data_IF_440407220810
#
_entry.id   IF_440407220810
#
_cell.length_a   1.000
_cell.length_b   1.000
_cell.length_c   1.000
_cell.angle_alpha   90.00
_cell.angle_beta   90.00
_cell.angle_gamma   90.00
#
_symmetry.space_group_name_H-M   'P 1'
#
loop_
_entity.id
_entity.type
_entity.pdbx_description
1 polymer ?
#
# COMPACT_ATOMS: atom_id res chain seq x y z
N UNK A 1 -17.94 1.37 -17.32
CA UNK A 1 -16.65 0.65 -17.37
C UNK A 1 -15.82 1.40 -17.19
N UNK A 2 -15.37 2.81 -17.91
CA UNK A 2 -14.36 3.67 -17.90
C UNK A 2 -13.90 3.98 -16.33
N UNK A 3 -14.80 4.22 -15.74
CA UNK A 3 -14.32 4.59 -14.37
C UNK A 3 -14.48 3.82 -12.93
N UNK A 4 -14.70 2.65 -13.51
CA UNK A 4 -14.99 1.24 -12.80
C UNK A 4 -13.53 0.57 -12.89
N UNK A 5 -12.78 0.99 -14.40
CA UNK A 5 -11.51 0.44 -14.60
C UNK A 5 -10.66 1.06 -13.79
N UNK A 6 -10.30 2.35 -13.58
CA UNK A 6 -9.89 3.47 -13.26
C UNK A 6 -9.98 3.00 -11.53
N UNK A 7 -10.90 3.00 -11.03
CA UNK A 7 -11.10 2.68 -9.86
C UNK A 7 -10.30 1.71 -9.23
N UNK A 8 -10.38 0.50 -9.77
CA UNK A 8 -10.01 -0.41 -10.08
C UNK A 8 -8.18 -0.68 -9.77
N UNK A 9 -8.35 -0.45 -11.16
CA UNK A 9 -6.68 0.48 -11.38
C UNK A 9 -6.69 1.02 -9.86
N UNK A 10 -6.60 2.53 -9.55
CA UNK A 10 -6.02 3.30 -8.21
C UNK A 10 -5.97 2.31 -7.22
N UNK A 11 -7.12 1.24 -6.86
CA UNK A 11 -7.49 0.45 -5.44
C UNK A 11 -6.52 -1.00 -5.38
N UNK A 12 -6.63 -1.37 -6.71
CA UNK A 12 -5.06 -2.58 -6.41
C UNK A 12 -4.06 -2.07 -6.36
N UNK A 13 -3.70 -0.82 -7.25
CA UNK A 13 -2.24 -0.51 -7.13
C UNK A 13 -1.95 0.27 -5.62
N UNK A 14 -2.79 0.63 -5.19
CA UNK A 14 -2.79 1.22 -3.33
C UNK A 14 -2.07 -0.24 -2.38
N UNK A 15 -3.14 -0.97 -2.77
CA UNK A 15 -2.87 -2.92 -2.11
C UNK A 15 -1.39 -3.27 -2.21
N UNK A 16 -1.08 -3.01 -3.58
CA UNK A 16 0.32 -3.97 -4.43
C UNK A 16 1.25 -3.15 -4.12
N UNK A 17 1.20 -1.79 -3.48
CA UNK A 17 2.51 -1.05 -3.36
C UNK A 17 2.63 -0.98 -1.44
N UNK A 18 1.41 -1.04 -0.67
CA UNK A 18 1.33 -1.44 0.48
C UNK A 18 2.12 -3.51 0.99
N UNK A 19 1.92 -4.23 0.02
CA UNK A 19 2.06 -5.25 0.11
C UNK A 19 3.38 -5.87 -0.41
N UNK A 20 4.10 -4.85 -0.99
CA UNK A 20 5.49 -5.42 -1.70
C UNK A 20 6.16 -5.20 -0.18
N UNK A 21 7.24 -6.22 -0.26
CA UNK A 21 8.67 -6.36 0.28
C UNK A 21 9.57 -5.24 -0.17
N UNK A 22 9.87 -4.54 0.06
CA UNK A 22 10.41 -2.84 -0.38
C UNK A 22 12.05 -3.80 -0.17
N UNK A 23 12.50 -4.50 0.50
CA UNK A 23 14.05 -4.93 0.97
C UNK A 23 13.91 -5.86 -0.23
N UNK A 24 13.29 -6.72 -0.40
CA UNK A 24 13.10 -7.68 -1.64
C UNK A 24 13.38 -6.86 -2.54
N UNK A 25 12.18 -5.66 -2.99
CA UNK A 25 12.74 -5.00 -4.17
C UNK A 25 14.06 -4.58 -4.36
N UNK A 26 14.41 -3.57 -3.10
CA UNK A 26 16.03 -3.17 -3.53
C UNK A 26 17.03 -4.04 -4.16
N UNK A 27 17.04 -5.24 -3.23
CA UNK A 27 17.87 -6.64 -3.25
C UNK A 27 17.37 -6.73 -5.09
N UNK A 28 16.89 -7.05 -5.75
CA UNK A 28 16.10 -8.25 -6.84
C UNK A 28 16.48 -6.80 -7.71
N UNK A 29 16.62 -5.41 -7.51
CA UNK A 29 16.92 -4.16 -8.37
C UNK A 29 17.48 -4.35 -9.71
N UNK A 30 17.21 -5.24 -10.40
CA UNK A 30 18.03 -4.82 -11.77
C UNK A 30 17.59 -3.34 -12.41
N UNK A 31 18.52 -2.74 -12.80
CA UNK A 31 18.26 -1.41 -13.47
C UNK A 31 17.78 -0.94 -14.35
N UNK A 32 17.06 -0.43 -14.44
CA UNK A 32 15.55 0.20 -15.96
C UNK A 32 15.04 1.22 -15.30
N UNK A 33 14.16 1.83 -15.90
CA UNK A 33 13.24 2.83 -15.68
C UNK A 33 11.92 2.72 -14.76
N UNK A 34 11.44 1.16 -14.92
CA UNK A 34 10.58 0.75 -14.14
C UNK A 34 10.77 0.80 -12.33
N UNK A 35 12.29 0.12 -12.79
CA UNK A 35 13.21 0.16 -11.18
C UNK A 35 13.05 1.75 -10.57
N UNK A 36 13.60 2.99 -11.42
CA UNK A 36 13.59 3.95 -11.17
C UNK A 36 12.57 4.72 -10.82
N UNK A 37 11.83 4.50 -11.19
CA UNK A 37 9.98 5.13 -11.16
C UNK A 37 9.59 4.77 -9.75
N UNK A 38 9.42 3.51 -8.95
CA UNK A 38 9.15 2.57 -8.41
C UNK A 38 10.35 2.80 -6.74
N UNK A 39 11.46 3.03 -7.11
CA UNK A 39 12.59 3.83 -6.12
C UNK A 39 11.60 5.67 -5.66
N UNK A 40 11.49 6.22 -7.01
CA UNK A 40 10.73 7.40 -6.45
C UNK A 40 9.42 6.83 -5.66
N UNK A 41 8.83 6.22 -5.94
CA UNK A 41 7.73 5.88 -5.17
C UNK A 41 7.63 5.49 -3.70
N UNK A 42 8.46 4.51 -3.12
CA UNK A 42 9.45 3.90 -1.94
C UNK A 42 9.98 4.97 -1.17
N UNK A 43 10.60 6.05 -1.90
CA UNK A 43 11.40 6.85 -1.23
C UNK A 43 10.09 7.81 -0.89
N UNK A 44 8.75 8.19 -1.08
CA UNK A 44 7.53 9.13 -1.09
C UNK A 44 6.41 8.06 -0.69
N UNK A 45 6.67 7.24 0.15
CA UNK A 45 5.72 6.35 0.07
C UNK A 45 4.04 7.04 0.72
N UNK A 46 4.14 7.85 1.55
CA UNK A 46 3.03 8.44 2.18
C UNK A 46 2.32 9.48 0.94
N UNK A 47 3.09 9.88 0.39
CA UNK A 47 2.34 11.07 -1.08
C UNK A 47 2.25 10.16 -2.41
N UNK A 48 3.04 9.25 -2.43
CA UNK A 48 1.88 7.69 -3.35
C UNK A 48 0.78 7.56 -3.06
N UNK A 49 0.58 6.67 -1.60
CA UNK A 49 -0.33 6.35 -1.10
C UNK A 49 -1.64 7.35 -1.29
N UNK A 50 -1.21 8.57 -0.44
CA UNK A 50 -2.39 9.63 -0.74
C UNK A 50 -2.59 9.89 -2.32
N UNK A 51 -1.83 9.49 -3.18
CA UNK A 51 -2.35 10.00 -4.72
C UNK A 51 -2.72 9.16 -5.20
N UNK A 52 -2.77 7.82 -4.71
CA UNK A 52 -3.63 6.77 -5.21
C UNK A 52 -5.21 7.10 -4.73
N UNK A 53 -5.12 6.99 -3.56
CA UNK A 53 -6.51 7.27 -2.61
C UNK A 53 -7.20 8.72 -3.41
N UNK A 54 -6.55 9.65 -3.86
CA UNK A 54 -7.44 11.01 -4.47
C UNK A 54 -8.10 10.34 -5.45
N UNK A 55 -6.99 9.30 -6.36
CA UNK A 55 -7.57 9.11 -7.67
C UNK A 55 -8.73 8.13 -7.42
N UNK A 56 -8.31 7.06 -6.76
CA UNK A 56 -9.68 6.31 -6.76
C UNK A 56 -11.32 6.97 -5.88
N UNK A 57 -10.53 7.92 -5.34
CA UNK A 57 -12.05 8.41 -4.63
C UNK A 57 -12.77 9.60 -5.85
N UNK A 58 -12.21 10.14 -6.88
CA UNK A 58 -12.21 10.85 -7.90
C UNK A 58 -12.56 9.94 -8.77
N UNK A 59 -12.75 8.95 -8.98
CA UNK A 59 -12.98 7.86 -10.44
C UNK A 59 -14.35 7.48 -9.64
N UNK A 60 -14.39 7.36 -8.84
CA UNK A 60 -15.79 6.94 -7.78
C UNK A 60 -17.13 7.94 -7.26
N UNK A 61 -16.45 8.89 -7.61
CA UNK A 61 -17.43 9.66 -7.65
C UNK A 61 -17.97 10.19 -9.18
N UNK A 62 -17.12 10.06 -10.15
CA UNK A 62 -17.72 10.02 -11.71
C UNK A 62 -18.63 8.96 -11.37
N UNK A 63 -17.65 7.64 -11.02
CA UNK A 63 -18.93 6.62 -11.21
C UNK A 63 -20.08 6.96 -10.48
N UNK A 64 -20.26 6.88 -9.54
CA UNK A 64 -21.49 7.38 -8.83
C UNK A 64 -22.82 8.45 -9.20
N UNK A 65 -22.29 9.58 -10.70
CA UNK A 65 -22.63 10.08 -10.80
C UNK A 65 -23.41 9.48 -11.91
N UNK A 66 -22.48 8.88 -12.94
CA UNK A 66 -22.88 8.22 -14.18
C UNK A 66 -23.93 6.83 -13.57
N UNK A 67 -24.18 6.37 -12.58
CA UNK A 67 -24.83 5.23 -12.46
C UNK A 67 -25.94 5.80 -11.56
N UNK A 68 -26.00 6.76 -11.05
CA UNK A 68 -27.28 7.28 -10.69
C UNK A 68 -27.95 7.55 -11.70
N UNK A 69 -27.88 8.10 -13.04
CA UNK A 69 -28.21 8.42 -14.05
C UNK A 69 -28.81 6.99 -15.00
N UNK A 70 -27.99 6.15 -14.97
CA UNK A 70 -27.97 4.89 -15.39
C UNK A 70 -28.91 3.79 -14.96
N UNK A 71 -29.33 3.84 -13.56
CA UNK A 71 -30.06 3.08 -12.61
C UNK A 71 -31.04 3.78 -12.60
N UNK A 72 -31.31 5.12 -12.47
CA UNK A 72 -32.15 5.85 -11.89
C UNK A 72 -33.52 6.11 -13.58
N UNK A 73 -32.90 6.33 -14.51
CA UNK A 73 -33.77 6.63 -15.62
C UNK A 73 -34.26 5.08 -16.32
N UNK A 74 -32.97 3.93 -16.01
CA UNK A 74 -33.41 2.81 -17.05
C UNK A 74 -34.08 1.82 -16.70
N UNK A 75 -33.50 1.63 -14.99
CA UNK A 75 -33.69 0.33 -14.33
C UNK A 75 -34.74 0.66 -13.25
N UNK A 76 -35.19 1.45 -12.72
CA UNK A 76 -35.94 1.98 -11.87
C UNK A 76 -37.08 2.69 -11.49
N UNK A 77 -37.04 3.54 -13.32
CA UNK A 77 -37.84 4.27 -13.52
C UNK A 77 -39.45 3.32 -14.26
N UNK A 78 -40.26 3.58 -13.19
CA UNK A 78 -41.86 2.51 -13.44
C UNK A 78 -41.81 1.57 -12.31
N UNK A 79 -40.77 1.42 -11.72
CA UNK A 79 -40.99 0.33 -10.29
C UNK A 79 -41.20 1.23 -8.82
N UNK A 80 -40.67 1.80 -8.86
CA UNK A 80 -41.03 2.87 -7.60
C UNK A 80 -41.56 4.16 -7.79
N UNK A 81 -42.49 4.54 -7.37
CA UNK A 81 -43.11 5.73 -6.82
C UNK A 81 -42.45 6.87 -6.45
N UNK A 82 -42.26 6.19 -5.50
CA UNK A 82 -41.09 6.97 -4.58
C UNK A 82 -39.71 7.24 -4.53
N UNK A 83 -39.53 8.79 -4.88
CA UNK A 83 -38.36 9.60 -5.32
C UNK A 83 -37.65 9.19 -4.36
N UNK A 84 -37.49 9.05 -2.63
CA UNK A 84 -36.62 8.66 -1.85
C UNK A 84 -36.18 6.86 -1.57
N UNK A 85 -37.10 6.45 -2.18
CA UNK A 85 -36.75 5.05 -2.10
C UNK A 85 -36.50 4.53 -3.57
N UNK A 86 -36.38 5.30 -4.35
CA UNK A 86 -35.84 5.19 -6.01
C UNK A 86 -34.24 5.73 -5.47
N UNK A 87 -34.09 6.71 -4.69
CA UNK A 87 -32.43 6.92 -4.69
C UNK A 87 -31.85 6.39 -3.77
N UNK A 88 -32.52 5.77 -2.65
CA UNK A 88 -31.96 4.69 -1.98
C UNK A 88 -31.45 3.55 -2.29
N UNK A 89 -32.48 2.72 -3.04
CA UNK A 89 -32.06 1.41 -3.83
C UNK A 89 -30.72 1.63 -4.65
N UNK A 90 -31.18 2.75 -5.68
CA UNK A 90 -30.41 3.03 -7.01
C UNK A 90 -28.33 3.41 -5.90
N UNK A 91 -28.24 4.08 -5.07
CA UNK A 91 -27.74 4.01 -4.39
C UNK A 91 -27.09 2.91 -3.93
N UNK A 92 -27.67 2.04 -2.97
CA UNK A 92 -27.36 0.75 -2.42
C UNK A 92 -26.58 -0.47 -4.04
N UNK A 93 -27.29 -0.30 -4.93
CA UNK A 93 -27.16 -1.30 -5.64
C UNK A 93 -25.80 -0.55 -6.55
N UNK A 94 -25.25 0.68 -6.74
CA UNK A 94 -24.42 0.83 -7.69
C UNK A 94 -23.12 0.86 -6.34
N UNK A 95 -23.24 1.22 -5.65
CA UNK A 95 -22.50 0.85 -4.02
C UNK A 95 -22.16 -0.46 -4.18
N UNK A 96 -22.77 -1.82 -4.17
CA UNK A 96 -22.26 -2.83 -4.42
C UNK A 96 -21.98 -3.10 -5.41
N UNK A 97 -22.10 -2.85 -6.58
CA UNK A 97 -21.73 -3.04 -8.42
C UNK A 97 -20.25 -2.89 -7.92
N UNK A 98 -19.85 -1.53 -7.70
CA UNK A 98 -18.70 -0.77 -7.37
C UNK A 98 -17.23 -1.55 -6.33
N UNK A 99 -18.14 -1.74 -5.36
CA UNK A 99 -17.19 -2.28 -4.03
C UNK A 99 -17.03 -3.87 -4.10
N UNK A 100 -17.72 -4.71 -5.39
CA UNK A 100 -17.18 -6.11 -5.93
C UNK A 100 -16.32 -5.66 -6.53
N UNK A 101 -16.61 -5.21 -7.72
CA UNK A 101 -15.91 -4.85 -8.96
C UNK A 101 -14.43 -3.78 -9.22
N UNK A 102 -14.61 -2.82 -8.56
CA UNK A 102 -13.76 -1.34 -8.27
C UNK A 102 -12.59 -1.87 -6.77
N UNK A 103 -13.19 -2.47 -6.18
CA UNK A 103 -12.41 -2.99 -4.82
C UNK A 103 -12.00 -4.05 -4.55
N UNK A 104 -13.31 -4.61 -4.00
CA UNK A 104 -12.87 -6.16 -3.73
C UNK A 104 -12.22 -7.38 -5.11
N UNK A 105 -12.48 -7.14 -5.35
CA UNK A 105 -11.78 -8.06 -6.84
C UNK A 105 -10.48 -7.51 -7.22
N UNK A 106 -10.49 -5.77 -7.33
CA UNK A 106 -8.71 -5.54 -7.51
C UNK A 106 -7.69 -6.18 -6.47
N UNK A 107 -8.09 -5.70 -5.13
CA UNK A 107 -7.15 -5.50 -4.48
C UNK A 107 -7.10 -7.01 -4.07
N UNK A 108 -7.59 -8.30 -3.94
CA UNK A 108 -7.41 -8.89 -3.85
C UNK A 108 -6.37 -9.94 -5.19
N UNK A 109 -6.92 -9.42 -6.35
CA UNK A 109 -5.61 -10.34 -7.58
C UNK A 109 -4.59 -9.00 -7.29
N UNK A 110 -4.97 -8.01 -7.23
CA UNK A 110 -3.15 -7.39 -7.58
C UNK A 110 -2.35 -7.33 -5.75
N UNK A 111 -2.98 -8.38 -5.08
CA UNK A 111 -2.22 -8.63 -3.82
C UNK A 111 -1.61 -10.07 -4.17
N UNK A 112 -2.06 -11.04 -4.99
CA UNK A 112 -1.35 -12.34 -4.82
C UNK A 112 0.16 -12.29 -5.82
N UNK A 113 0.36 -11.42 -6.67
CA UNK A 113 1.71 -11.01 -7.24
C UNK A 113 2.01 -9.45 -7.05
N UNK A 114 2.15 -9.04 -5.93
CA UNK A 114 2.15 -7.11 -5.97
C UNK A 114 3.43 -6.81 -6.68
N UNK A 115 4.44 -7.55 -6.92
CA UNK A 115 5.55 -6.98 -7.92
C UNK A 115 5.77 -7.04 -9.16
N UNK A 116 4.82 -8.18 -9.68
CA UNK A 116 4.65 -8.33 -11.17
C UNK A 116 3.99 -7.32 -11.34
N UNK A 117 2.74 -6.91 -11.04
CA UNK A 117 1.89 -6.07 -11.04
C UNK A 117 2.77 -4.32 -11.16
N UNK A 118 3.09 -3.52 -9.80
CA UNK A 118 3.90 -3.06 -9.81
C UNK A 118 4.86 -2.93 -10.81
N UNK A 119 5.51 -3.73 -11.05
CA UNK A 119 6.17 -3.57 -12.51
C UNK A 119 5.71 -3.44 -13.87
N UNK A 120 4.78 -4.16 -13.78
CA UNK A 120 3.71 -3.79 -15.59
C UNK A 120 3.58 -2.35 -15.69
N UNK A 121 3.21 -2.16 -14.55
CA UNK A 121 2.09 -1.35 -14.05
C UNK A 121 2.84 -0.10 -14.01
N UNK A 122 4.08 -0.25 -13.45
CA UNK A 122 4.94 1.63 -13.06
C UNK A 122 4.78 2.83 -14.09
N UNK A 123 4.93 2.40 -15.97
CA UNK A 123 4.67 3.35 -16.14
C UNK A 123 3.05 4.25 -16.16
N UNK A 124 2.15 3.43 -16.27
CA UNK A 124 0.58 4.21 -16.76
C UNK A 124 0.83 4.64 -15.15
N UNK A 125 0.90 4.21 -14.21
CA UNK A 125 1.26 4.22 -12.81
C UNK A 125 1.54 6.14 -12.59
N UNK A 126 3.09 5.87 -12.92
CA UNK A 126 3.76 7.48 -13.09
C UNK A 126 3.16 8.54 -13.38
N UNK A 127 2.44 8.33 -15.12
CA UNK A 127 1.65 9.35 -15.55
C UNK A 127 0.34 9.43 -14.56
N UNK A 128 -0.45 8.99 -14.17
CA UNK A 128 -1.54 9.18 -13.05
C UNK A 128 -0.84 9.78 -11.83
N UNK A 129 0.20 9.29 -11.44
CA UNK A 129 0.68 9.95 -10.27
C UNK A 129 1.11 11.48 -10.61
N UNK A 130 2.17 11.97 -11.65
CA UNK A 130 2.12 12.97 -12.22
C UNK A 130 1.28 14.20 -11.78
N UNK A 131 -0.11 13.67 -12.77
CA UNK A 131 -1.17 14.59 -13.00
C UNK A 131 -1.75 14.58 -11.62
N UNK A 132 -2.24 13.71 -10.71
CA UNK A 132 -2.60 13.48 -9.40
C UNK A 132 -1.72 14.35 -8.13
N UNK A 133 -0.26 14.55 -8.49
CA UNK A 133 0.48 15.07 -7.29
C UNK A 133 0.42 16.48 -7.23
N UNK A 134 -0.69 17.60 -8.05
CA UNK A 134 -0.56 18.56 -7.26
C UNK A 134 -2.14 18.79 -6.12
N UNK A 135 -3.17 17.78 -6.66
CA UNK A 135 -4.18 17.48 -5.72
C UNK A 135 -3.82 16.61 -4.33
N UNK A 136 -2.80 15.94 -4.71
CA UNK A 136 -2.23 14.71 -3.35
C UNK A 136 -1.79 16.03 -2.74
N UNK A 137 -0.95 16.75 -2.72
CA UNK A 137 -0.49 17.79 -2.24
C UNK A 137 -0.94 18.62 -1.63
N UNK A 138 -2.19 19.28 -2.14
CA UNK A 138 -3.25 20.11 -1.35
C UNK A 138 -3.82 19.11 -0.79
N UNK A 139 -4.50 17.74 -0.90
CA UNK A 139 -4.70 17.18 0.19
C UNK A 139 -4.20 17.21 1.75
N UNK A 140 -2.34 16.60 1.45
CA UNK A 140 -1.71 16.46 2.30
C UNK A 140 -1.37 17.48 2.78
N UNK A 141 -1.30 19.04 2.75
CA UNK A 141 -1.40 20.47 3.37
C UNK A 141 -2.42 20.72 4.11
N UNK A 142 -3.63 20.38 3.70
CA UNK A 142 -5.04 20.26 4.31
C UNK A 142 -4.99 19.56 5.31
N UNK A 143 -5.06 17.96 5.59
CA UNK A 143 -4.15 17.39 6.85
C UNK A 143 -3.50 17.56 7.83
N UNK A 144 -2.43 18.46 7.20
CA UNK A 144 -1.06 18.55 8.37
C UNK A 144 -1.62 20.22 8.81
N UNK A 145 -2.89 20.80 7.91
CA UNK A 145 -3.06 22.31 8.68
C UNK A 145 -4.41 21.57 9.64
N UNK A 146 -4.98 20.53 9.72
CA UNK A 146 -5.86 20.17 10.75
C UNK A 146 -5.05 19.52 11.87
N UNK A 147 -4.14 18.55 11.57
CA UNK A 147 -3.05 18.39 13.12
C UNK A 147 -2.37 19.39 13.80
N UNK A 148 -2.28 20.27 12.89
CA UNK A 148 -1.45 21.39 13.53
C UNK A 148 -2.36 22.55 14.73
N UNK A 149 -3.59 22.01 14.03
CA UNK A 149 -4.74 22.93 15.00
C UNK A 149 -5.13 22.00 16.17
N UNK A 150 -5.19 20.87 16.01
CA UNK A 150 -5.19 19.84 17.37
C UNK A 150 -4.00 19.74 18.07
N UNK A 151 -2.87 20.88 17.83
CA UNK A 151 -1.74 20.51 18.31
C UNK A 151 -0.73 19.45 18.79
N UNK A 152 -0.93 18.52 17.23
CA UNK A 152 0.01 17.45 16.86
C UNK A 152 1.15 17.98 16.09
N UNK A 153 2.41 17.64 16.85
CA UNK A 153 3.75 18.09 15.96
C UNK A 153 3.61 17.12 15.21
N UNK A 154 3.86 17.79 13.58
CA UNK A 154 4.18 16.52 12.74
C UNK A 154 5.31 16.10 12.35
N UNK A 155 5.65 15.03 12.96
CA UNK A 155 7.48 15.17 12.96
C UNK A 155 7.38 14.41 11.05
N UNK A 156 7.34 15.05 10.46
CA UNK A 156 8.39 14.91 8.94
C UNK A 156 8.91 13.86 8.74
N UNK A 157 10.27 13.43 9.41
CA UNK A 157 11.31 13.00 9.84
C UNK A 157 11.04 11.18 9.97
N UNK A 158 9.64 10.69 10.27
CA UNK A 158 9.66 9.94 10.52
C UNK A 158 9.15 8.86 9.65
N UNK A 159 9.06 9.37 8.21
CA UNK A 159 8.95 9.19 6.60
C UNK A 159 10.26 8.51 6.11
N UNK A 160 11.29 8.67 6.55
CA UNK A 160 12.28 8.75 5.85
C UNK A 160 13.22 7.61 6.72
N UNK A 161 12.72 7.08 7.27
CA UNK A 161 13.49 5.93 8.01
C UNK A 161 13.16 4.69 7.40
N UNK A 162 14.20 4.34 6.00
CA UNK A 162 13.75 3.89 4.83
C UNK A 162 13.83 2.15 5.09
N UNK A 163 14.69 1.69 5.96
CA UNK A 163 14.54 0.58 6.83
C UNK A 163 14.40 0.49 8.35
N UNK A 164 13.76 0.10 9.20
CA UNK A 164 14.12 -0.38 10.63
C UNK A 164 14.24 -1.23 10.82
N UNK A 165 15.18 -1.46 12.42
CA UNK A 165 15.16 -2.89 12.80
C UNK A 165 14.01 -3.98 12.27
N UNK A 166 13.13 -3.51 13.11
CA UNK A 166 11.73 -4.62 12.66
C UNK A 166 11.24 -5.15 11.36
N UNK A 167 12.04 -4.01 10.36
CA UNK A 167 11.54 -4.99 8.89
C UNK A 167 12.60 -5.50 8.46
N UNK A 168 13.77 -5.26 9.37
CA UNK A 168 15.12 -6.12 8.83
C UNK A 168 14.83 -7.86 9.04
N UNK A 169 14.25 -7.74 10.79
CA UNK A 169 13.74 -9.15 11.62
C UNK A 169 12.92 -9.68 11.27
N UNK A 170 11.75 -9.16 10.54
CA UNK A 170 10.76 -9.07 9.45
C UNK A 170 11.16 -10.00 7.99
N UNK A 171 12.22 -9.62 7.73
CA UNK A 171 12.58 -10.26 6.77
C UNK A 171 13.44 -11.42 6.47
N UNK A 172 14.41 -11.09 7.65
CA UNK A 172 14.67 -12.75 8.35
C UNK A 172 13.98 -13.63 8.45
N UNK A 173 13.27 -13.62 9.59
CA UNK A 173 12.36 -14.65 9.74
C UNK A 173 11.06 -14.76 8.41
N UNK A 174 10.84 -14.52 7.90
CA UNK A 174 9.82 -14.77 6.78
C UNK A 174 11.19 -15.36 5.64
N UNK A 175 12.44 -15.30 5.67
CA UNK A 175 13.17 -16.38 5.10
C UNK A 175 13.93 -17.24 5.31
N UNK A 176 13.99 -17.24 7.13
CA UNK A 176 13.74 -18.77 7.57
C UNK A 176 12.44 -19.52 7.45
N UNK A 177 11.48 -18.95 7.48
CA UNK A 177 9.78 -19.99 6.93
C UNK A 177 9.45 -20.33 5.97
N UNK A 178 10.51 -19.52 4.97
CA UNK A 178 10.35 -20.22 3.56
C UNK A 178 11.77 -20.84 2.91
N UNK A 179 12.50 -21.46 3.85
CA UNK A 179 13.89 -22.11 3.66
C UNK A 179 13.14 -23.74 3.87
N UNK A 180 12.82 -24.55 2.86
CA UNK A 180 12.15 -25.50 2.89
C UNK A 180 12.78 -26.70 4.10
N UNK A 181 14.06 -26.78 4.69
CA UNK A 181 15.00 -27.67 4.89
C UNK A 181 15.56 -26.57 6.49
N UNK A 182 15.16 -26.42 7.39
CA UNK A 182 15.49 -26.31 9.06
C UNK A 182 16.93 -26.76 8.60
N UNK A 183 17.66 -27.89 8.32
CA UNK A 183 19.30 -27.96 8.19
C UNK A 183 19.81 -27.28 7.29
N UNK A 184 20.10 -26.62 6.54
CA UNK A 184 20.29 -25.28 5.46
C UNK A 184 20.16 -24.38 6.14
N UNK A 185 19.90 -23.90 7.50
CA UNK A 185 20.21 -22.40 7.91
C UNK A 185 21.42 -22.18 8.17
N UNK A 186 22.30 -21.53 7.17
CA UNK A 186 23.41 -21.17 7.04
C UNK A 186 23.83 -20.19 8.14
N UNK A 187 24.63 -20.61 8.84
CA UNK A 187 25.40 -20.23 9.78
C UNK A 187 25.39 -18.91 9.71
N UNK A 188 25.43 -18.44 8.63
CA UNK A 188 25.47 -16.88 8.57
C UNK A 188 23.86 -16.50 8.13
N UNK A 189 22.95 -16.49 9.04
CA UNK A 189 21.38 -15.93 8.85
C UNK A 189 21.67 -16.09 10.68
N UNK A 190 21.44 -17.15 11.43
CA UNK A 190 21.98 -17.57 12.73
C UNK A 190 23.24 -15.84 13.35
N UNK A 191 24.24 -16.03 12.51
CA UNK A 191 24.79 -14.94 13.20
C UNK A 191 24.24 -13.44 12.57
N UNK A 192 23.69 -13.06 11.98
CA UNK A 192 22.95 -11.96 11.04
C UNK A 192 22.01 -11.30 12.31
N UNK A 193 21.01 -12.62 12.58
CA UNK A 193 19.97 -12.69 14.03
C UNK A 193 20.45 -12.27 15.15
N UNK A 194 21.37 -13.07 15.78
CA UNK A 194 22.68 -12.60 16.83
C UNK A 194 22.28 -11.05 16.70
N UNK A 195 23.42 -10.56 15.71
CA UNK A 195 23.79 -9.65 15.63
C UNK A 195 22.66 -8.33 15.47
N UNK A 196 21.06 -8.69 15.44
CA UNK A 196 20.26 -7.70 15.06
C UNK A 196 19.39 -7.65 16.80
N UNK A 197 19.59 -8.98 17.83
CA UNK A 197 19.34 -8.67 18.77
C UNK A 197 20.35 -8.41 20.40
N UNK A 198 21.82 -8.25 19.37
CA UNK A 198 22.85 -7.91 19.84
C UNK A 198 22.90 -6.49 21.05
N UNK A 199 21.82 -5.49 20.64
CA UNK A 199 21.72 -4.56 21.19
C UNK A 199 20.46 -4.59 22.21
N UNK A 200 20.28 -5.87 22.32
CA UNK A 200 19.27 -5.97 23.53
C UNK A 200 20.12 -6.71 24.82
N UNK A 201 21.19 -7.04 24.51
CA UNK A 201 22.07 -8.64 25.04
C UNK A 201 23.11 -7.40 26.00
N UNK A 202 22.99 -7.98 27.19
CA UNK A 202 23.31 -7.51 28.32
C UNK A 202 25.05 -7.80 28.84
N UNK A 203 25.84 -6.98 28.95
CA UNK A 203 27.18 -7.24 28.95
C UNK A 203 27.78 -8.66 29.84
N UNK A 204 27.34 -8.89 30.63
CA UNK A 204 26.82 -9.79 32.28
C UNK A 204 26.13 -11.20 31.35
N UNK A 205 25.40 -11.45 30.47
CA UNK A 205 25.05 -12.56 29.67
C UNK A 205 26.18 -12.89 28.99
N UNK A 206 27.24 -12.01 28.17
CA UNK A 206 28.53 -12.82 27.52
C UNK A 206 30.23 -12.98 28.58
N UNK A 207 29.77 -12.42 29.73
CA UNK A 207 30.90 -12.95 30.14
C UNK A 207 31.11 -14.22 30.79
N UNK A 208 32.31 -14.90 30.70
CA UNK A 208 32.32 -15.84 31.43
C UNK A 208 33.26 -15.59 32.88
N UNK A 209 32.26 -16.10 33.85
CA UNK A 209 33.33 -15.81 35.26
C UNK A 209 34.25 -16.46 34.81
N UNK A 210 35.73 -15.71 35.62
CA UNK A 210 36.84 -16.41 35.88
C UNK A 210 36.69 -17.81 36.54
N UNK A 211 36.16 -18.00 37.41
CA UNK A 211 35.89 -19.00 37.89
C UNK A 211 35.48 -20.31 37.52
N UNK A 212 35.00 -20.41 35.85
CA UNK A 212 34.71 -21.24 34.92
C UNK A 212 36.10 -20.93 33.77
N UNK A 213 36.94 -20.55 34.11
CA UNK A 213 37.97 -19.94 33.00
C UNK A 213 38.82 -21.70 33.51
N UNK A 214 39.21 -22.06 32.79
CA UNK A 214 40.15 -23.50 32.65
C UNK A 214 41.41 -23.37 32.05
#
# INVERSE_FOLDING_TARGET
>A
LITMAFSAFFSGMEIAFVSVDKLRFEMERKGGITSRILSIFFKNSNEFISTMLVGNNIALVIYGILMAQIIGDNLLAGFIDNHFLMVLAQTVISTLIILVTGEFLPKTLFKINPNLVLNVAAIPLFICYVILYPVSKLSSGLSCLFLRIFGMKVNKDASDKAFGKVDLDYFVQSSIDNAANEEELDTEVKIFQNALDFSNIKIRDCIVPRTEVV
#
